data_IF_913122902176
#
_entry.id   IF_913122902176
#
_cell.length_a   1.000
_cell.length_b   1.000
_cell.length_c   1.000
_cell.angle_alpha   90.00
_cell.angle_beta   90.00
_cell.angle_gamma   90.00
#
_symmetry.space_group_name_H-M   'P 1'
#
loop_
_entity.id
_entity.type
_entity.pdbx_description
1 polymer ?
#
# COMPACT_ATOMS: atom_id res chain seq x y z
N UNK A 1 11.41 3.17 2.64
CA UNK A 1 10.70 2.20 2.65
C UNK A 1 9.94 2.29 3.02
N UNK A 2 8.62 1.23 2.83
CA UNK A 2 7.45 1.01 3.65
C UNK A 2 6.41 -0.32 2.75
N UNK A 3 5.62 -0.99 3.82
CA UNK A 3 5.21 -1.96 3.36
C UNK A 3 3.83 -2.27 3.47
N UNK A 4 2.74 -2.38 2.33
CA UNK A 4 1.79 -2.15 2.26
C UNK A 4 1.09 -4.22 1.68
N UNK A 5 0.28 -4.56 2.57
CA UNK A 5 0.01 -5.66 2.16
C UNK A 5 -1.93 -6.16 2.36
N UNK A 6 -2.53 -6.48 1.65
CA UNK A 6 -3.96 -6.80 1.41
C UNK A 6 -4.22 -8.66 1.63
N UNK A 7 -5.19 -9.27 2.18
CA UNK A 7 -5.62 -10.21 2.35
C UNK A 7 -6.94 -10.56 1.82
N UNK A 8 -7.77 -11.01 0.63
CA UNK A 8 -9.01 -11.46 0.50
C UNK A 8 -9.27 -12.68 1.23
N UNK A 9 -10.34 -12.15 1.96
CA UNK A 9 -11.12 -13.33 2.65
C UNK A 9 -12.47 -13.59 2.35
N UNK A 10 -13.07 -14.87 2.88
CA UNK A 10 -14.38 -15.27 2.51
C UNK A 10 -15.44 -14.10 3.12
N UNK A 11 -15.09 -13.12 3.52
CA UNK A 11 -16.20 -12.29 4.42
C UNK A 11 -16.14 -10.69 4.30
N UNK A 12 -14.51 -10.66 3.59
CA UNK A 12 -14.28 -9.20 3.45
C UNK A 12 -12.76 -9.40 2.71
N UNK A 13 -12.06 -8.13 2.71
CA UNK A 13 -10.68 -7.61 2.32
C UNK A 13 -10.22 -6.80 3.98
N UNK A 14 -9.19 -7.42 4.10
CA UNK A 14 -8.38 -6.78 5.17
C UNK A 14 -6.91 -5.92 4.34
N UNK A 15 -6.55 -4.85 5.05
CA UNK A 15 -5.86 -4.23 4.26
C UNK A 15 -4.16 -3.61 5.33
N UNK A 16 -3.12 -3.82 5.43
CA UNK A 16 -2.05 -3.40 6.08
C UNK A 16 -1.26 -2.34 6.04
N UNK A 17 -0.96 -1.49 6.76
CA UNK A 17 0.25 -0.46 6.40
C UNK A 17 0.61 -0.17 7.32
N UNK A 18 2.27 -0.13 7.06
CA UNK A 18 2.96 -0.07 8.20
C UNK A 18 2.84 1.55 8.55
N UNK A 19 3.66 2.30 9.59
CA UNK A 19 3.69 3.40 10.24
C UNK A 19 5.21 3.91 9.68
N UNK A 20 6.01 3.64 9.57
CA UNK A 20 7.50 4.18 9.06
C UNK A 20 7.47 4.56 8.03
N UNK A 21 8.36 6.06 8.35
CA UNK A 21 8.66 6.79 7.35
C UNK A 21 10.28 7.35 7.80
N UNK A 22 10.89 6.86 6.53
CA UNK A 22 12.35 7.10 6.41
C UNK A 22 12.93 8.49 6.00
N UNK A 23 14.10 8.97 7.28
CA UNK A 23 14.28 10.23 6.60
C UNK A 23 15.58 9.62 5.79
N UNK A 24 16.46 10.41 4.71
CA UNK A 24 17.26 10.80 4.15
C UNK A 24 17.95 11.84 4.16
N UNK A 25 18.86 12.07 3.99
CA UNK A 25 19.95 13.13 4.05
C UNK A 25 20.41 12.65 2.26
N UNK A 26 20.53 13.45 1.23
CA UNK A 26 20.98 13.63 0.06
C UNK A 26 22.39 14.00 -0.02
N UNK A 27 23.43 13.82 -0.22
CA UNK A 27 24.53 14.45 -0.90
C UNK A 27 24.56 15.06 -2.18
N UNK A 28 24.40 16.59 -1.53
CA UNK A 28 24.11 17.06 -3.19
C UNK A 28 26.02 16.99 -4.22
N UNK A 29 26.26 16.53 -4.26
CA UNK A 29 27.16 16.50 -4.59
C UNK A 29 27.70 14.86 -5.71
N UNK A 30 27.13 13.68 -5.03
CA UNK A 30 27.25 12.59 -5.98
C UNK A 30 25.83 12.06 -5.73
N UNK A 31 24.48 12.45 -5.46
CA UNK A 31 23.64 12.12 -5.61
C UNK A 31 23.09 11.27 -4.25
N UNK A 32 24.22 10.26 -3.31
CA UNK A 32 24.08 9.15 -2.80
C UNK A 32 23.17 9.76 -1.45
N UNK A 33 22.14 8.74 -0.93
CA UNK A 33 21.22 8.61 -0.03
C UNK A 33 21.55 8.41 1.12
N UNK A 34 21.75 8.52 2.14
CA UNK A 34 22.15 8.40 3.63
C UNK A 34 20.53 8.37 4.77
N UNK A 35 20.54 7.73 5.30
CA UNK A 35 19.44 7.21 6.22
C UNK A 35 20.17 8.17 7.60
N UNK A 36 19.37 9.27 8.06
CA UNK A 36 19.51 9.83 9.03
C UNK A 36 17.91 9.53 10.00
N UNK A 37 17.25 9.14 10.36
CA UNK A 37 16.21 8.94 10.94
C UNK A 37 14.77 8.08 10.56
N UNK A 38 13.96 7.79 11.81
CA UNK A 38 12.69 7.29 11.30
C UNK A 38 11.52 8.02 12.08
N UNK A 39 10.68 7.89 11.85
CA UNK A 39 9.68 8.14 12.43
C UNK A 39 8.36 7.41 12.04
N UNK A 40 7.54 6.50 12.98
CA UNK A 40 6.25 6.06 13.30
C UNK A 40 5.26 6.42 13.37
N UNK A 41 4.39 7.53 12.24
CA UNK A 41 3.68 8.75 12.84
C UNK A 41 3.09 8.54 11.17
N UNK A 42 3.65 7.68 10.01
CA UNK A 42 2.92 8.00 8.48
C UNK A 42 2.16 6.71 8.20
N UNK A 43 0.69 7.70 8.17
CA UNK A 43 -0.39 6.78 7.70
C UNK A 43 0.08 6.28 6.30
N UNK A 44 -0.39 4.90 5.69
CA UNK A 44 -0.48 4.43 4.40
C UNK A 44 -1.48 4.26 3.60
N UNK A 45 -2.77 4.21 4.56
CA UNK A 45 -3.90 3.33 4.32
C UNK A 45 -4.97 5.23 3.95
N UNK A 46 -6.05 5.17 3.03
CA UNK A 46 -6.20 6.14 2.73
C UNK A 46 -8.03 5.14 3.03
N UNK A 47 -9.32 5.36 3.15
CA UNK A 47 -10.52 5.06 3.09
C UNK A 47 -11.75 6.04 1.93
N UNK A 48 -11.73 5.45 1.12
CA UNK A 48 -12.59 6.40 0.23
C UNK A 48 -14.00 6.61 0.93
N UNK A 49 -14.97 7.44 0.46
CA UNK A 49 -16.18 7.58 0.75
C UNK A 49 -17.43 6.38 -0.22
N UNK A 50 -16.95 6.06 -1.06
CA UNK A 50 -17.20 4.88 -1.71
C UNK A 50 -17.01 3.43 -1.21
N UNK A 51 -16.15 3.14 0.13
CA UNK A 51 -15.82 2.01 0.95
C UNK A 51 -14.45 1.41 0.35
N UNK A 52 -14.32 1.53 -0.72
CA UNK A 52 -12.48 2.03 -0.99
C UNK A 52 -11.43 2.05 -0.03
N UNK A 53 -10.35 0.81 -0.20
CA UNK A 53 -9.21 1.34 0.74
C UNK A 53 -7.94 1.65 -0.28
N UNK A 54 -7.16 2.54 0.14
CA UNK A 54 -6.03 3.13 -1.44
C UNK A 54 -4.83 2.94 -0.40
N UNK A 55 -3.75 1.97 -0.40
CA UNK A 55 -2.78 1.97 0.06
C UNK A 55 -1.31 3.09 -0.50
N UNK A 56 -0.18 3.30 -0.29
CA UNK A 56 0.84 3.76 -0.99
C UNK A 56 1.87 4.10 -0.21
N UNK A 57 2.96 3.82 -1.22
CA UNK A 57 4.44 3.32 -0.68
C UNK A 57 5.49 4.46 -1.51
N UNK A 58 6.22 4.87 -1.09
CA UNK A 58 7.45 5.46 -1.89
C UNK A 58 7.67 6.71 -1.06
N UNK A 59 8.04 7.42 -2.32
CA UNK A 59 8.42 9.10 -1.59
C UNK A 59 7.26 9.69 -1.07
N UNK A 60 7.28 10.83 -0.71
CA UNK A 60 6.06 11.78 0.11
C UNK A 60 6.23 12.99 -0.97
N UNK A 61 7.26 13.08 -1.64
CA UNK A 61 7.03 14.09 -2.78
C UNK A 61 7.47 13.78 -3.99
N UNK A 62 6.27 14.19 -4.76
CA UNK A 62 6.99 14.18 -6.04
C UNK A 62 7.94 15.33 -7.02
N UNK A 63 8.26 14.68 -8.06
CA UNK A 63 9.75 15.64 -8.71
C UNK A 63 9.32 16.79 -8.80
N UNK A 64 7.04 17.37 -8.73
CA UNK A 64 7.42 18.84 -9.01
C UNK A 64 7.25 19.64 -7.40
N UNK A 65 7.60 18.81 -6.36
CA UNK A 65 7.47 19.10 -5.30
C UNK A 65 6.20 18.89 -4.00
N UNK A 66 5.28 18.91 -4.75
CA UNK A 66 3.59 18.53 -3.92
C UNK A 66 4.29 16.83 -2.91
N UNK A 67 2.90 17.08 -2.07
CA UNK A 67 3.13 15.89 -1.42
C UNK A 67 1.92 15.05 -1.92
N UNK A 68 2.73 13.40 -1.87
CA UNK A 68 2.06 12.50 -2.44
C UNK A 68 0.28 12.30 -1.94
N UNK A 69 0.46 12.45 -0.31
CA UNK A 69 -0.83 12.27 0.12
C UNK A 69 -2.09 13.34 -0.31
N UNK A 70 -1.41 14.22 -0.14
CA UNK A 70 -2.45 15.78 -0.98
C UNK A 70 -2.70 15.42 -2.37
N UNK A 71 -2.12 14.79 -3.36
CA UNK A 71 -2.17 14.51 -4.70
C UNK A 71 -3.21 13.34 -4.61
N UNK A 72 -2.68 12.35 -3.58
CA UNK A 72 -4.22 11.54 -3.79
C UNK A 72 -5.63 11.44 -3.16
N UNK A 73 -5.09 12.44 -2.10
CA UNK A 73 -6.36 12.79 -1.38
C UNK A 73 -7.74 13.49 -2.57
N UNK A 74 -6.65 14.85 -3.19
CA UNK A 74 -7.30 15.33 -4.20
C UNK A 74 -8.02 14.79 -5.32
N UNK A 75 -6.95 14.05 -6.00
CA UNK A 75 -7.53 12.78 -7.30
C UNK A 75 -8.61 11.57 -6.66
N UNK A 76 -8.76 11.14 -5.00
CA UNK A 76 -10.00 10.54 -4.16
C UNK A 76 -11.31 11.34 -4.56
N UNK A 77 -11.08 12.76 -4.34
CA UNK A 77 -12.23 13.86 -4.23
C UNK A 77 -12.94 13.92 -5.79
N UNK A 78 -12.02 13.80 -6.80
CA UNK A 78 -12.43 14.02 -7.92
C UNK A 78 -12.92 12.75 -8.59
N UNK A 79 -12.67 11.53 -8.27
CA UNK A 79 -13.10 10.29 -8.35
C UNK A 79 -14.45 10.17 -8.40
N UNK A 80 -14.64 9.98 -7.15
CA UNK A 80 -15.81 10.45 -6.18
C UNK A 80 -16.89 11.06 -6.71
N UNK A 81 -16.60 12.49 -6.76
CA UNK A 81 -17.35 13.27 -7.64
C UNK A 81 -17.99 13.09 -9.19
N UNK A 82 -16.76 12.00 -10.20
CA UNK A 82 -17.40 11.48 -11.50
C UNK A 82 -17.74 10.32 -10.97
N UNK A 83 -18.00 9.92 -9.62
CA UNK A 83 -18.42 8.23 -9.64
C UNK A 83 -17.44 7.06 -10.91
N UNK A 84 -16.37 7.32 -10.86
CA UNK A 84 -15.44 6.60 -11.02
C UNK A 84 -15.65 4.72 -11.03
N UNK A 85 -15.67 4.03 -12.14
CA UNK A 85 -15.35 2.24 -11.64
C UNK A 85 -13.51 1.97 -10.76
N UNK A 86 -14.03 1.41 -9.90
CA UNK A 86 -12.20 0.83 -9.04
C UNK A 86 -11.39 1.40 -10.13
N UNK A 87 -11.34 0.73 -11.40
CA UNK A 87 -9.88 0.40 -12.27
C UNK A 87 -10.45 1.92 -13.01
N UNK A 88 -10.75 2.73 -13.31
CA UNK A 88 -10.89 4.07 -13.58
C UNK A 88 -10.20 4.79 -12.28
N UNK A 89 -10.92 4.86 -11.54
CA UNK A 89 -9.97 5.68 -10.33
C UNK A 89 -8.15 5.24 -10.13
N UNK A 90 -8.51 3.79 -9.84
CA UNK A 90 -6.87 3.82 -9.83
C UNK A 90 -5.91 3.92 -11.11
N UNK A 91 -6.31 3.84 -12.30
CA UNK A 91 -5.77 4.38 -13.49
C UNK A 91 -5.48 5.58 -13.15
N UNK A 92 -6.23 6.61 -13.33
CA UNK A 92 -6.58 8.14 -12.56
C UNK A 92 -5.51 8.30 -11.49
N UNK A 93 -5.06 7.82 -10.40
CA UNK A 93 -4.61 7.73 -9.26
C UNK A 93 -2.68 7.65 -9.54
N UNK A 94 -2.56 6.42 -10.57
CA UNK A 94 -1.23 5.95 -11.18
C UNK A 94 -0.73 7.57 -12.03
N UNK A 95 -1.93 7.91 -12.45
CA UNK A 95 -1.16 8.97 -13.71
C UNK A 95 -1.25 10.20 -12.88
N UNK A 96 -1.73 10.69 -11.62
CA UNK A 96 -1.19 11.93 -10.46
C UNK A 96 0.51 11.60 -10.11
N UNK A 97 0.41 10.22 -9.96
CA UNK A 97 1.91 10.03 -9.03
C UNK A 97 3.19 9.08 -9.95
N UNK A 98 2.90 9.00 -11.23
CA UNK A 98 3.58 8.41 -11.80
C UNK A 98 4.75 9.26 -11.63
N UNK A 99 5.27 10.28 -11.38
CA UNK A 99 6.70 11.09 -12.15
C UNK A 99 7.15 11.02 -10.39
N UNK A 100 6.47 10.33 -9.72
CA UNK A 100 7.48 9.88 -8.00
C UNK A 100 8.04 7.91 -8.28
N UNK A 101 8.77 7.85 -7.30
CA UNK A 101 9.04 6.75 -6.83
C UNK A 101 8.27 5.89 -6.06
N UNK A 102 6.63 5.69 -6.34
CA UNK A 102 5.89 5.32 -5.59
C UNK A 102 4.95 4.12 -6.28
N UNK A 103 4.51 3.18 -5.12
CA UNK A 103 3.66 2.21 -5.72
C UNK A 103 2.34 2.10 -5.07
N UNK A 104 1.55 1.77 -5.74
CA UNK A 104 0.54 1.95 -5.33
C UNK A 104 -0.76 0.53 -5.07
N UNK A 105 -1.37 0.21 -4.23
CA UNK A 105 -2.43 -0.84 -4.21
C UNK A 105 -4.09 0.07 -3.73
N UNK A 106 -5.11 -0.84 -4.45
CA UNK A 106 -6.52 -0.47 -4.20
C UNK A 106 -7.29 -1.85 -4.19
N UNK A 107 -8.07 -1.54 -3.29
CA UNK A 107 -8.70 -2.94 -3.13
C UNK A 107 -10.45 -1.79 -2.50
N UNK A 108 -11.40 -2.62 -3.38
CA UNK A 108 -12.69 -2.97 -2.95
C UNK A 108 -13.70 -3.33 -3.05
N UNK A 109 -14.70 -3.38 -2.93
CA UNK A 109 -15.95 -4.76 -3.27
C UNK A 109 -16.71 -3.55 -4.39
N UNK A 110 -16.80 -4.54 -5.62
CA UNK A 110 -17.45 -4.23 -6.95
C UNK A 110 -18.23 -5.00 -7.42
N UNK A 111 -19.83 -4.64 -7.91
CA UNK A 111 -20.54 -5.98 -8.63
C UNK A 111 -20.37 -7.40 -7.36
N UNK A 112 -20.30 -7.34 -6.51
CA UNK A 112 -20.15 -8.17 -5.34
C UNK A 112 -19.24 -9.16 -5.60
N UNK A 113 -17.90 -8.58 -6.12
CA UNK A 113 -16.78 -9.13 -6.69
C UNK A 113 -15.58 -7.86 -5.64
N UNK A 114 -14.94 -8.53 -5.08
CA UNK A 114 -13.43 -8.43 -4.14
C UNK A 114 -12.11 -8.08 -5.43
N UNK A 115 -12.05 -7.02 -5.27
CA UNK A 115 -10.90 -6.74 -6.00
C UNK A 115 -9.60 -5.84 -5.74
N UNK A 116 -8.51 -6.76 -5.92
CA UNK A 116 -7.11 -5.78 -5.67
C UNK A 116 -6.23 -5.39 -6.32
N UNK A 117 -6.37 -4.08 -6.94
CA UNK A 117 -5.39 -3.59 -7.69
C UNK A 117 -3.99 -3.63 -7.19
N UNK A 118 -2.80 -3.62 -7.76
CA UNK A 118 -1.48 -3.49 -7.84
C UNK A 118 -1.30 -2.97 -8.81
N UNK A 119 0.01 -1.73 -8.64
CA UNK A 119 0.83 -1.35 -9.47
C UNK A 119 2.36 -0.78 -8.55
N UNK A 120 3.18 -1.57 -8.95
CA UNK A 120 4.72 -1.19 -8.69
C UNK A 120 5.04 0.22 -9.61
N UNK A 121 5.94 0.92 -8.67
CA UNK A 121 6.95 1.83 -9.53
C UNK A 121 7.57 1.44 -10.54
N UNK A 122 7.04 1.78 -11.72
CA UNK A 122 8.37 0.84 -12.74
C UNK A 122 7.55 0.31 -13.82
N UNK A 123 5.89 -0.25 -13.18
CA UNK A 123 5.51 -1.38 -14.32
C UNK A 123 4.85 -0.55 -15.27
N UNK A 124 4.56 -1.57 -16.18
CA UNK A 124 3.84 -0.91 -17.37
C UNK A 124 1.98 -1.31 -17.33
N UNK A 125 2.12 -1.97 -16.82
CA UNK A 125 0.74 -2.96 -16.29
C UNK A 125 0.16 -2.46 -15.45
N UNK A 126 -1.48 -2.87 -14.44
CA UNK A 126 -2.33 -2.72 -13.57
C UNK A 126 -2.31 -4.41 -13.16
N UNK A 127 -1.66 -5.09 -11.81
CA UNK A 127 -1.82 -6.36 -11.62
C UNK A 127 -3.35 -6.45 -10.69
N UNK A 128 -4.19 -7.32 -11.34
CA UNK A 128 -5.35 -7.66 -10.82
C UNK A 128 -4.97 -8.69 -10.51
N UNK A 129 -5.57 -8.54 -8.59
CA UNK A 129 -5.60 -10.18 -7.68
C UNK A 129 -6.77 -10.22 -7.20
N UNK A 130 -7.26 -11.84 -7.21
CA UNK A 130 -8.63 -12.23 -6.27
C UNK A 130 -7.98 -12.40 -4.92
N UNK A 131 -6.87 -12.62 -4.58
CA UNK A 131 -6.25 -13.53 -3.21
C UNK A 131 -6.02 -12.57 -2.62
N UNK A 132 -5.10 -11.34 -2.99
CA UNK A 132 -4.47 -9.67 -2.40
C UNK A 132 -3.12 -9.49 -3.19
N UNK A 133 -2.68 -8.91 -2.31
CA UNK A 133 -1.57 -7.99 -2.86
C UNK A 133 -0.26 -7.26 -1.95
N UNK A 134 0.78 -7.20 -2.23
CA UNK A 134 1.83 -6.51 -2.09
C UNK A 134 2.39 -5.41 -2.17
N UNK A 135 2.54 -4.20 -1.66
CA UNK A 135 3.87 -2.49 -2.52
C UNK A 135 4.78 -2.54 -1.61
N UNK A 136 5.47 -1.81 -1.90
CA UNK A 136 6.95 -1.82 -1.26
C UNK A 136 7.97 -2.29 -1.39
N UNK A 137 8.57 -2.71 0.27
CA UNK A 137 9.39 -3.67 0.58
C UNK A 137 9.24 -4.68 0.42
N UNK A 138 8.91 -5.45 -0.68
CA UNK A 138 8.63 -6.71 -1.00
C UNK A 138 10.02 -7.68 -0.94
N UNK A 139 11.24 -6.56 -1.36
CA UNK A 139 12.35 -8.14 -1.02
C UNK A 139 11.89 -8.55 0.32
N UNK A 140 11.86 -7.77 1.18
CA UNK A 140 11.62 -8.64 2.41
C UNK A 140 11.04 -9.71 2.73
N UNK A 141 9.44 -9.42 2.18
CA UNK A 141 8.53 -10.03 2.08
C UNK A 141 8.36 -11.14 1.47
N UNK A 142 9.45 -11.83 0.74
CA UNK A 142 9.96 -12.46 -0.62
C UNK A 142 10.14 -13.81 0.21
N UNK A 143 10.75 -13.39 1.39
CA UNK A 143 11.79 -14.71 2.43
C UNK A 143 10.24 -15.50 2.92
N UNK A 144 9.14 -14.69 2.98
CA UNK A 144 8.16 -15.37 4.45
C UNK A 144 6.83 -15.57 2.65
N UNK A 145 6.76 -15.76 1.02
CA UNK A 145 5.80 -14.80 0.69
C UNK A 145 4.57 -17.07 0.73
N UNK A 146 5.58 -17.82 0.40
CA UNK A 146 5.55 -19.15 0.55
C UNK A 146 4.65 -20.16 1.82
N UNK A 147 5.09 -19.21 2.68
CA UNK A 147 4.00 -19.12 4.51
C UNK A 147 2.60 -18.65 4.30
N UNK A 148 3.17 -17.61 3.94
CA UNK A 148 2.01 -16.22 3.90
C UNK A 148 1.14 -16.75 3.25
N UNK A 149 0.70 -17.26 1.93
CA UNK A 149 0.23 -17.81 1.01
C UNK A 149 -0.55 -19.23 1.61
N UNK A 150 0.01 -19.98 2.37
CA UNK A 150 -0.08 -21.11 3.02
C UNK A 150 -1.37 -20.67 4.20
N UNK A 151 -0.88 -20.04 5.10
CA UNK A 151 -1.53 -19.16 5.76
C UNK A 151 -3.07 -18.17 6.13
N UNK A 152 -2.73 -17.97 4.78
CA UNK A 152 -3.93 -16.85 4.26
C UNK A 152 -5.06 -17.50 3.71
N UNK A 153 -5.18 -18.55 3.22
CA UNK A 153 -6.34 -19.65 2.24
C UNK A 153 -7.51 -19.39 2.98
N UNK A 154 -8.37 -19.53 3.00
CA UNK A 154 -9.92 -19.35 3.08
C UNK A 154 -9.97 -18.92 4.71
N UNK A 155 -9.09 -17.62 4.76
CA UNK A 155 -9.44 -16.52 5.98
C UNK A 155 -10.70 -16.16 6.29
N UNK A 156 -11.09 -15.93 7.67
CA UNK A 156 -11.72 -14.51 7.51
C UNK A 156 -11.48 -13.56 8.10
N UNK A 157 -12.20 -12.55 8.33
CA UNK A 157 -11.06 -11.00 8.36
C UNK A 157 -10.63 -11.60 9.97
N UNK A 158 -11.20 -11.46 10.57
CA UNK A 158 -10.89 -11.33 12.00
C UNK A 158 -9.22 -12.06 12.22
N UNK A 159 -9.14 -13.18 11.78
CA UNK A 159 -8.15 -13.89 11.08
C UNK A 159 -6.95 -13.53 10.52
N UNK A 160 -7.28 -12.59 9.44
CA UNK A 160 -6.72 -12.29 8.65
C UNK A 160 -5.82 -10.59 8.76
N UNK A 161 -6.64 -10.10 10.15
CA UNK A 161 -5.93 -9.39 10.70
C UNK A 161 -4.64 -9.83 11.92
N UNK A 162 -4.75 -10.91 12.05
CA UNK A 162 -4.07 -11.00 13.01
C UNK A 162 -2.47 -11.51 12.34
N UNK A 163 -2.83 -12.42 11.13
CA UNK A 163 -1.95 -12.74 10.28
C UNK A 163 -1.01 -11.60 9.48
N UNK A 164 -1.84 -10.50 9.31
CA UNK A 164 -0.95 -9.69 8.83
C UNK A 164 -0.23 -8.64 9.70
N UNK A 165 -1.00 -9.05 11.26
CA UNK A 165 0.28 -8.43 12.15
C UNK A 165 1.13 -8.84 12.24
N UNK A 166 1.13 -9.76 12.11
CA UNK A 166 2.40 -11.35 12.62
C UNK A 166 3.24 -10.79 11.33
N UNK A 167 3.13 -11.00 10.20
CA UNK A 167 4.04 -10.57 9.22
C UNK A 167 4.40 -9.27 9.07
N UNK A 168 3.82 -7.98 9.06
CA UNK A 168 4.61 -7.19 9.20
C UNK A 168 5.47 -7.03 10.22
N UNK A 169 5.30 -7.74 11.56
CA UNK A 169 6.12 -7.93 12.60
C UNK A 169 6.94 -8.55 12.30
N UNK A 170 7.72 -9.82 12.02
CA UNK A 170 8.41 -10.70 11.12
C UNK A 170 9.46 -10.15 10.27
N UNK A 171 8.83 -8.85 9.65
CA UNK A 171 9.28 -8.35 8.39
C UNK A 171 10.44 -7.17 8.60
N UNK A 172 9.26 -6.31 9.79
CA UNK A 172 9.83 -5.20 10.43
C UNK A 172 11.66 -5.62 11.20
N UNK A 173 11.27 -7.15 11.71
CA UNK A 173 12.51 -7.36 12.31
C UNK A 173 13.79 -7.48 11.45
N UNK A 174 13.24 -7.69 10.07
CA UNK A 174 14.98 -8.08 9.22
C UNK A 174 15.22 -6.73 8.79
N UNK A 175 14.03 -6.03 8.46
CA UNK A 175 14.38 -4.69 7.83
C UNK A 175 13.62 -2.96 8.43
N UNK A 176 14.67 -2.53 8.76
CA UNK A 176 14.71 -1.31 9.67
C UNK A 176 14.12 -0.15 9.29
N UNK A 177 13.83 -0.14 7.99
CA UNK A 177 12.64 0.39 6.87
C UNK A 177 11.28 0.66 7.36
N UNK A 178 10.61 -0.60 8.01
CA UNK A 178 9.89 -1.06 8.33
C UNK A 178 9.17 -1.04 9.79
N UNK A 179 8.20 -0.29 10.24
CA UNK A 179 7.62 -0.13 11.85
C UNK A 179 7.12 -1.73 11.96
N UNK A 180 7.46 -1.93 13.38
CA UNK A 180 6.78 -3.75 13.65
C UNK A 180 5.24 -3.25 13.81
N UNK A 181 4.67 -2.08 13.93
CA UNK A 181 3.41 -1.96 14.43
C UNK A 181 2.31 -1.38 12.59
N UNK A 182 1.49 -1.60 12.50
CA UNK A 182 0.39 -1.00 11.16
C UNK A 182 -0.63 -1.19 11.77
N UNK A 183 -1.48 0.02 11.00
CA UNK A 183 -2.79 0.16 10.69
C UNK A 183 -3.15 -0.68 9.84
N UNK A 184 -4.74 -1.23 9.96
CA UNK A 184 -5.82 -1.90 9.66
C UNK A 184 -6.67 -1.20 9.30
N UNK A 185 -7.07 -1.79 7.86
CA UNK A 185 -8.54 -1.22 7.26
C UNK A 185 -9.17 -2.54 6.88
N UNK A 186 -10.37 -2.39 6.85
CA UNK A 186 -11.48 -3.86 7.09
C UNK A 186 -12.37 -3.25 6.16
N UNK A 187 -12.62 -3.87 4.56
CA UNK A 187 -14.19 -3.60 3.82
C UNK A 187 -14.88 -5.09 4.02
N UNK A 188 -16.64 -5.22 4.41
CA UNK A 188 -17.06 -6.33 4.78
C UNK A 188 -18.00 -6.29 3.87
#
# INVERSE_FOLDING_TARGET
MSLVMAVVCTDGIVVSGDFRKTEFKVNPQTGEKRIIGFSDDSHKLIRTKSDRIIGHTGYNKLNNGELVDTVIQNAILLSETLKLSIYDEFRYLISCIRDGQNSLIEVGIENSQKIVLVWECGDKEISVNQQGGAIGDTEAFKKYISAFEKERENRVTEDAIALLQKYNHLIANETPTISPECEIMVIQ
#
